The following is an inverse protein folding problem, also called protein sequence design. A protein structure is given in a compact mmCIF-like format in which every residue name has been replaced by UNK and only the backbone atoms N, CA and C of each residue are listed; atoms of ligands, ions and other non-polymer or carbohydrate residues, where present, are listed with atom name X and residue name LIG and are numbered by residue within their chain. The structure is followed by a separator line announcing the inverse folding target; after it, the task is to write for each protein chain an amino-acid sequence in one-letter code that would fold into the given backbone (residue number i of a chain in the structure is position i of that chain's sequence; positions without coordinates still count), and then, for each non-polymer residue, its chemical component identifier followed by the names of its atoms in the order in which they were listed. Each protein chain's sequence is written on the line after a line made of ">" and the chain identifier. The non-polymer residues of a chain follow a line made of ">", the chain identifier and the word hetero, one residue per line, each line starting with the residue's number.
data_IF_277856493619
#
_entry.id   IF_277856493619
#
_cell.length_a   1.000
_cell.length_b   1.000
_cell.length_c   1.000
_cell.angle_alpha   90.00
_cell.angle_beta   90.00
_cell.angle_gamma   90.00
#
_symmetry.space_group_name_H-M   'P 1'
#
loop_
_entity.id
_entity.type
_entity.pdbx_description
1 polymer ?
#
# COMPACT_ATOMS: atom_id res chain seq x y z
N UNK A 1 15.28 12.41 5.13
CA UNK A 1 14.67 13.09 4.94
C UNK A 1 12.94 12.14 4.92
N UNK A 2 11.85 13.35 5.47
CA UNK A 2 10.59 13.08 5.66
C UNK A 2 9.71 13.19 4.47
N UNK A 3 9.78 12.13 3.87
CA UNK A 3 8.56 12.40 2.39
C UNK A 3 7.22 12.41 2.94
N UNK A 4 6.64 13.74 2.78
CA UNK A 4 5.23 14.27 3.28
C UNK A 4 5.23 15.25 1.73
N UNK A 5 5.14 14.97 0.32
CA UNK A 5 4.59 15.37 -0.54
C UNK A 5 3.70 16.30 -0.73
N UNK A 6 4.18 17.22 -1.14
CA UNK A 6 2.77 18.37 -0.86
C UNK A 6 1.23 17.96 -2.08
N UNK A 7 2.02 17.15 -2.79
CA UNK A 7 1.29 16.51 -4.08
C UNK A 7 1.51 15.48 -4.51
N UNK A 8 0.67 14.96 -5.38
CA UNK A 8 0.67 13.22 -5.56
C UNK A 8 2.18 13.45 -6.66
N UNK A 9 3.05 12.24 -6.51
CA UNK A 9 4.24 12.17 -7.36
C UNK A 9 4.22 11.40 -8.17
N UNK A 10 4.67 10.51 -9.63
CA UNK A 10 4.88 10.12 -10.25
C UNK A 10 6.24 10.30 -10.86
N UNK A 11 6.79 8.96 -10.41
CA UNK A 11 8.43 8.94 -11.15
C UNK A 11 8.44 8.21 -12.63
N UNK A 12 9.09 8.16 -13.62
CA UNK A 12 9.01 7.14 -14.83
C UNK A 12 10.62 6.84 -15.08
N UNK A 13 11.17 5.69 -15.36
CA UNK A 13 12.21 5.14 -15.99
C UNK A 13 12.30 4.02 -16.07
N UNK A 14 13.91 3.95 -17.38
CA UNK A 14 13.99 2.60 -17.38
C UNK A 14 14.15 1.36 -16.21
N UNK A 15 13.94 0.74 -16.29
CA UNK A 15 14.27 -0.40 -15.77
C UNK A 15 15.35 -1.04 -15.61
N UNK A 16 16.41 -0.16 -14.38
CA UNK A 16 17.38 -1.07 -13.87
C UNK A 16 18.40 -2.35 -14.13
N UNK A 17 17.41 -3.26 -13.99
CA UNK A 17 18.16 -4.21 -14.81
C UNK A 17 18.12 -4.31 -15.88
N UNK A 18 19.07 -4.79 -16.61
CA UNK A 18 19.46 -4.78 -18.31
C UNK A 18 18.73 -6.20 -18.31
N UNK A 19 17.98 -6.58 -19.58
CA UNK A 19 17.73 -7.46 -19.94
C UNK A 19 16.35 -8.16 -19.24
N UNK A 20 16.41 -7.20 -18.23
CA UNK A 20 14.86 -7.90 -17.56
C UNK A 20 13.62 -6.97 -18.40
N UNK A 21 12.59 -8.40 -19.25
CA UNK A 21 11.56 -7.81 -20.42
C UNK A 21 10.58 -7.28 -18.74
N UNK A 22 10.38 -7.56 -18.10
CA UNK A 22 9.49 -6.85 -17.13
C UNK A 22 8.96 -5.33 -16.83
N UNK A 23 8.25 -4.89 -16.95
CA UNK A 23 7.50 -3.32 -16.27
C UNK A 23 7.23 -3.50 -15.37
N UNK A 24 7.63 -2.91 -14.16
CA UNK A 24 7.22 -2.76 -12.83
C UNK A 24 6.69 -1.44 -12.25
N UNK A 25 5.13 -1.38 -11.39
CA UNK A 25 4.91 -0.65 -11.09
C UNK A 25 4.71 -0.36 -9.51
N UNK A 26 4.64 0.50 -8.75
CA UNK A 26 5.00 0.67 -7.29
C UNK A 26 3.93 1.98 -6.71
N UNK A 27 3.02 1.27 -6.47
CA UNK A 27 1.96 2.48 -5.74
C UNK A 27 2.01 2.76 -4.27
N UNK A 28 2.76 3.80 -4.19
CA UNK A 28 2.97 4.06 -2.34
C UNK A 28 1.80 5.29 -2.06
N UNK A 29 1.03 4.74 -0.97
CA UNK A 29 0.30 5.66 0.24
C UNK A 29 0.82 6.20 1.34
N UNK A 30 1.06 7.46 1.37
CA UNK A 30 1.98 8.05 2.36
C UNK A 30 0.54 8.56 3.90
N UNK A 31 0.74 7.82 4.91
CA UNK A 31 -0.43 8.34 5.87
C UNK A 31 0.41 9.48 6.72
N UNK A 32 1.42 9.16 6.92
CA UNK A 32 2.36 10.52 7.90
C UNK A 32 3.00 10.13 8.84
N UNK A 33 3.41 11.27 9.96
CA UNK A 33 4.18 10.63 11.22
C UNK A 33 3.19 9.43 11.82
N UNK A 34 4.36 8.12 12.34
CA UNK A 34 4.12 6.95 12.79
C UNK A 34 3.66 7.23 14.16
N UNK A 35 2.83 6.28 14.30
CA UNK A 35 2.31 6.94 15.92
C UNK A 35 2.09 5.41 16.11
N UNK A 36 1.64 4.67 17.45
CA UNK A 36 1.66 3.31 17.78
C UNK A 36 0.16 2.89 17.28
N UNK A 37 -0.85 3.82 17.82
CA UNK A 37 -2.21 3.12 16.72
C UNK A 37 -2.22 3.63 15.35
N UNK A 38 -1.13 4.10 14.55
CA UNK A 38 -1.35 3.92 12.84
C UNK A 38 -0.14 2.60 13.13
N UNK A 39 0.76 2.46 13.43
CA UNK A 39 1.56 1.09 13.44
C UNK A 39 0.23 -0.44 13.65
N UNK A 40 -0.26 0.09 14.22
CA UNK A 40 -1.47 -1.05 14.76
C UNK A 40 -2.69 -0.94 13.71
N UNK A 41 -3.15 0.16 12.83
CA UNK A 41 -4.51 0.22 12.41
C UNK A 41 -3.85 0.19 10.86
N UNK A 42 -2.44 0.55 10.19
CA UNK A 42 -2.05 0.46 8.88
C UNK A 42 -1.22 -0.89 8.69
N UNK A 43 -0.73 -1.37 9.87
CA UNK A 43 -0.24 -3.22 10.05
C UNK A 43 -1.43 -3.74 9.69
N UNK A 44 -2.50 -4.37 10.44
CA UNK A 44 -3.46 -4.68 9.94
C UNK A 44 -4.34 -4.53 8.38
N UNK A 45 -4.18 -2.95 8.48
CA UNK A 45 -4.85 -2.61 6.42
C UNK A 45 -3.60 -3.32 5.33
N UNK A 46 -2.29 -3.49 6.10
CA UNK A 46 -1.60 -3.65 5.31
C UNK A 46 -1.50 -5.56 5.43
N UNK A 47 -1.61 -6.28 6.03
CA UNK A 47 -2.41 -7.31 5.54
C UNK A 47 -3.34 -8.01 5.12
N UNK A 48 -4.58 -7.03 5.07
CA UNK A 48 -5.86 -7.38 4.40
C UNK A 48 -5.28 -7.13 3.05
N UNK A 49 -4.82 -5.87 2.76
CA UNK A 49 -4.57 -5.40 1.16
C UNK A 49 -3.51 -6.43 0.90
N UNK A 50 -2.89 -7.42 1.04
CA UNK A 50 -1.73 -8.05 0.83
C UNK A 50 -2.41 -8.79 0.10
N UNK A 51 -3.37 -9.58 0.91
CA UNK A 51 -4.14 -10.86 0.33
C UNK A 51 -5.09 -10.23 -0.78
N UNK A 52 -5.89 -9.53 -0.42
CA UNK A 52 -6.67 -8.48 -1.85
C UNK A 52 -5.96 -8.30 -3.26
N UNK A 53 -4.60 -7.65 -2.92
CA UNK A 53 -3.57 -7.17 -3.96
C UNK A 53 -3.15 -8.59 -4.72
N UNK A 54 -2.35 -9.60 -3.98
CA UNK A 54 -1.92 -11.09 -4.12
C UNK A 54 -3.18 -11.68 -4.70
N UNK A 55 -4.24 -11.65 -4.83
CA UNK A 55 -5.65 -12.74 -5.26
C UNK A 55 -6.37 -11.96 -6.33
N UNK A 56 -6.25 -10.72 -6.73
CA UNK A 56 -6.64 -9.77 -7.82
C UNK A 56 -5.09 -9.89 -8.91
N UNK A 57 -3.99 -9.47 -8.63
CA UNK A 57 -3.22 -9.12 -9.61
C UNK A 57 -2.58 -10.45 -9.78
N UNK A 58 -2.18 -11.50 -9.04
CA UNK A 58 -1.51 -12.12 -9.27
C UNK A 58 -2.34 -13.81 -9.92
N UNK A 59 -2.92 -13.81 -9.14
CA UNK A 59 -3.73 -15.32 -9.00
C UNK A 59 -4.30 -14.98 -10.32
N UNK A 60 -5.97 -14.09 -10.25
CA UNK A 60 -7.01 -13.90 -11.25
C UNK A 60 -6.21 -13.53 -12.58
N UNK A 61 -5.67 -12.20 -12.61
CA UNK A 61 -5.03 -11.47 -13.66
C UNK A 61 -3.87 -12.06 -13.92
N UNK A 62 -3.01 -12.30 -12.97
CA UNK A 62 -1.49 -13.01 -13.53
C UNK A 62 -0.51 -11.91 -14.08
N UNK A 63 -0.86 -10.56 -13.72
CA UNK A 63 -0.23 -9.70 -14.75
C UNK A 63 1.38 -9.69 -14.57
N UNK A 64 1.69 -10.12 -13.46
CA UNK A 64 3.18 -10.02 -13.01
C UNK A 64 3.23 -11.64 -11.84
N UNK A 65 4.97 -12.16 -11.98
CA UNK A 65 5.27 -13.06 -10.72
C UNK A 65 5.29 -12.15 -9.63
N UNK A 66 6.05 -11.32 -9.59
CA UNK A 66 6.01 -10.53 -8.39
C UNK A 66 4.73 -10.04 -8.36
N UNK A 67 4.12 -9.71 -7.02
CA UNK A 67 2.81 -9.06 -6.67
C UNK A 67 3.11 -9.20 -4.90
N UNK A 68 2.79 -7.78 -4.36
CA UNK A 68 2.97 -7.81 -2.65
C UNK A 68 2.45 -6.48 -3.13
N UNK A 69 1.70 -6.59 -1.79
CA UNK A 69 1.52 -5.56 -1.03
C UNK A 69 1.02 -5.60 0.39
N UNK A 70 2.11 -3.99 1.05
CA UNK A 70 2.44 -4.55 2.51
C UNK A 70 1.79 -2.88 3.57
N UNK A 71 2.35 -2.80 4.48
CA UNK A 71 2.93 -1.75 5.16
C UNK A 71 4.19 -1.47 5.46
N UNK A 72 4.44 -0.24 6.19
CA UNK A 72 6.03 -0.04 5.98
C UNK A 72 6.31 1.27 6.62
N UNK A 73 7.47 1.60 7.14
CA UNK A 73 7.86 2.80 7.91
C UNK A 73 8.78 3.19 7.53
N UNK A 74 8.98 4.36 6.63
CA UNK A 74 10.46 4.66 6.44
C UNK A 74 10.77 6.10 6.85
N UNK A 75 11.51 5.92 7.84
CA UNK A 75 12.14 6.34 8.98
C UNK A 75 11.14 6.75 10.47
N UNK A 76 10.26 7.89 10.31
CA UNK A 76 8.74 7.71 11.14
C UNK A 76 8.07 8.17 10.58
N UNK A 77 7.41 7.83 8.81
CA UNK A 77 6.48 8.07 7.92
C UNK A 77 5.85 6.73 7.45
N UNK A 78 4.71 6.25 8.06
CA UNK A 78 4.10 5.05 7.81
C UNK A 78 3.85 5.32 6.55
N UNK A 79 3.48 4.05 5.39
CA UNK A 79 2.46 4.02 4.24
C UNK A 79 2.66 2.89 4.10
N UNK A 80 1.37 2.51 3.51
CA UNK A 80 0.99 1.16 2.39
C UNK A 80 1.86 1.44 0.69
N UNK A 81 2.04 0.13 0.29
CA UNK A 81 2.52 -0.24 -0.68
C UNK A 81 2.10 -1.22 -1.53
N UNK A 82 1.89 -0.97 -2.94
CA UNK A 82 1.61 -1.97 -3.25
C UNK A 82 2.51 -1.95 -4.90
N UNK A 83 2.98 -3.36 -5.28
CA UNK A 83 3.64 -3.08 -6.42
C UNK A 83 3.65 -4.59 -7.19
N UNK A 84 3.96 -4.48 -8.72
CA UNK A 84 3.70 -5.36 -9.18
C UNK A 84 4.79 -5.54 -10.22
N UNK A 85 5.40 -6.63 -10.28
CA UNK A 85 6.52 -6.70 -11.79
C UNK A 85 5.66 -7.98 -12.57
N UNK A 86 5.86 -7.31 -13.85
CA UNK A 86 5.33 -8.55 -14.74
C UNK A 86 5.76 -7.73 -16.45
N UNK A 87 5.07 -8.64 -17.00
CA UNK A 87 5.12 -8.05 -18.84
C UNK A 87 4.05 -8.30 -19.62
N UNK A 88 2.76 -8.52 -18.67
CA UNK A 88 1.86 -8.68 -19.60
C UNK A 88 1.40 -7.34 -19.95
N UNK A 89 1.75 -6.17 -19.18
CA UNK A 89 1.04 -4.42 -19.21
C UNK A 89 2.12 -4.04 -18.95
N UNK A 90 2.27 -2.92 -19.66
CA UNK A 90 2.96 -2.03 -19.08
C UNK A 90 2.56 -1.08 -18.02
N UNK A 91 4.18 -0.48 -17.36
CA UNK A 91 3.79 0.07 -16.14
C UNK A 91 2.14 0.73 -15.78
N UNK A 92 2.06 1.47 -16.95
CA UNK A 92 0.69 2.60 -16.58
C UNK A 92 -0.57 1.55 -17.06
N UNK A 93 -0.84 0.52 -17.52
CA UNK A 93 -1.65 -0.77 -17.62
C UNK A 93 -1.71 -1.40 -16.21
N UNK A 94 -0.41 -1.40 -15.56
CA UNK A 94 -0.86 -2.29 -14.31
C UNK A 94 -0.75 -0.87 -13.30
N UNK A 95 -0.71 -0.06 -13.17
CA UNK A 95 -1.20 1.16 -12.49
C UNK A 95 -2.54 1.11 -12.11
N UNK A 96 -3.43 1.05 -13.38
CA UNK A 96 -4.76 1.15 -13.78
C UNK A 96 -5.30 -0.44 -12.86
N UNK A 97 -4.85 -1.64 -12.72
CA UNK A 97 -5.04 -2.61 -12.29
C UNK A 97 -5.22 -2.73 -10.52
N UNK A 98 -3.83 -1.83 -10.41
CA UNK A 98 -3.49 -1.38 -9.03
C UNK A 98 -5.37 -0.70 -8.20
N UNK A 99 -5.22 0.61 -9.08
CA UNK A 99 -6.53 1.43 -8.71
C UNK A 99 -8.15 0.63 -8.71
N UNK A 100 -7.97 -0.42 -9.27
CA UNK A 100 -9.29 -1.78 -8.95
C UNK A 100 -9.13 -2.19 -7.54
N UNK A 101 -8.04 -2.62 -6.87
CA UNK A 101 -7.45 -3.01 -5.95
C UNK A 101 -7.98 -1.99 -4.95
N UNK A 102 -7.27 -0.59 -5.34
CA UNK A 102 -7.59 0.34 -3.77
C UNK A 102 -8.88 1.11 -4.12
N UNK A 103 -9.74 1.11 -5.02
CA UNK A 103 -11.00 2.35 -5.05
C UNK A 103 -12.02 1.34 -4.90
N UNK A 104 -12.24 -0.35 -5.26
CA UNK A 104 -13.12 -1.46 -5.31
C UNK A 104 -12.78 -2.34 -4.32
N UNK A 105 -12.02 -3.76 -4.73
CA UNK A 105 -11.91 -4.76 -3.99
C UNK A 105 -11.71 -3.92 -2.17
N UNK A 106 -10.95 -3.56 -2.56
CA UNK A 106 -10.26 -3.58 -0.69
C UNK A 106 -10.92 -2.50 0.13
N UNK A 107 -12.26 -1.53 -0.49
CA UNK A 107 -13.41 -0.75 0.52
C UNK A 107 -14.16 -1.98 0.56
N UNK A 108 -14.41 -2.90 -0.44
CA UNK A 108 -15.63 -4.16 -0.43
C UNK A 108 -15.19 -4.80 0.60
N UNK A 109 -13.65 -5.38 0.62
CA UNK A 109 -13.17 -6.54 1.27
C UNK A 109 -13.71 -6.39 3.08
N UNK A 110 -13.04 -4.74 3.03
CA UNK A 110 -13.32 -4.44 4.81
C UNK A 110 -14.13 -4.13 4.90
N UNK A 111 -15.59 -3.77 4.04
CA UNK A 111 -17.39 -3.31 4.49
C UNK A 111 -17.32 -4.98 4.54
N UNK A 112 -17.18 -6.17 3.99
CA UNK A 112 -18.02 -7.81 3.70
C UNK A 112 -16.92 -8.29 4.68
N UNK A 113 -16.04 -8.19 5.19
CA UNK A 113 -15.14 -8.88 6.63
C UNK A 113 -16.12 -9.29 7.43
N UNK A 114 -15.93 -10.54 8.33
CA UNK A 114 -16.99 -11.26 9.23
C UNK A 114 -15.83 -10.53 10.44
N UNK A 115 -17.02 -10.66 11.75
CA UNK A 115 -15.98 -10.50 13.01
C UNK A 115 -15.01 -11.63 13.01
N UNK A 116 -15.37 -12.49 12.60
CA UNK A 116 -14.03 -13.47 12.86
C UNK A 116 -13.02 -13.51 11.83
N UNK A 117 -13.45 -12.98 10.80
CA UNK A 117 -12.41 -12.52 9.99
C UNK A 117 -11.58 -11.44 10.34
N UNK A 118 -11.84 -10.52 11.09
CA UNK A 118 -11.16 -9.36 11.65
C UNK A 118 -10.63 -9.96 12.58
N UNK A 119 -11.05 -11.01 13.91
CA UNK A 119 -10.36 -11.10 14.81
C UNK A 119 -9.22 -12.23 14.33
N UNK A 120 -9.05 -12.62 13.50
CA UNK A 120 -8.56 -13.98 12.89
C UNK A 120 -6.87 -13.00 12.14
N UNK A 121 -7.10 -11.57 11.59
CA UNK A 121 -5.75 -10.76 11.58
C UNK A 121 -5.55 -9.73 13.03
N UNK A 122 -6.12 -9.58 13.83
CA UNK A 122 -5.68 -9.18 14.81
C UNK A 122 -4.74 -10.10 15.78
N UNK A 123 -4.84 -11.57 15.58
CA UNK A 123 -4.62 -12.55 16.89
C UNK A 123 -3.00 -12.96 15.60
N UNK A 124 -3.37 -12.93 14.28
CA UNK A 124 -1.99 -12.84 13.72
C UNK A 124 -1.40 -12.56 13.71
N UNK A 125 -1.68 -10.85 13.55
CA UNK A 125 -0.11 -9.45 14.04
C UNK A 125 -0.13 -9.83 15.43
N UNK A 126 -0.61 -9.78 16.58
CA UNK A 126 -0.19 -10.38 17.91
C UNK A 126 0.49 -11.21 18.18
N UNK A 127 0.27 -12.28 16.98
CA UNK A 127 1.36 -13.50 17.35
C UNK A 127 2.16 -13.22 16.91
N UNK A 128 2.87 -12.35 15.63
CA UNK A 128 3.86 -11.72 14.73
C UNK A 128 5.05 -10.94 16.23
N UNK A 129 3.74 -10.42 16.74
CA UNK A 129 4.73 -8.98 17.83
C UNK A 129 5.07 -10.01 19.22
N UNK A 130 4.82 -11.13 19.82
CA UNK A 130 5.27 -11.76 20.30
C UNK A 130 6.41 -13.17 20.21
N UNK A 131 6.00 -13.23 18.99
CA UNK A 131 7.34 -14.64 18.62
C UNK A 131 8.56 -14.45 18.52
N UNK A 132 8.82 -15.43 19.25
CA UNK A 132 10.19 -15.31 19.84
C UNK A 132 11.39 -15.20 18.90
N UNK A 133 12.31 -14.35 18.82
CA UNK A 133 13.56 -14.84 17.32
C UNK A 133 13.87 -15.88 17.10
N UNK A 134 14.16 -16.33 16.43
CA UNK A 134 14.32 -18.04 15.99
C UNK A 134 16.41 -17.85 15.39
N UNK A 135 16.65 -16.69 15.35
CA UNK A 135 17.81 -16.25 14.84
C UNK A 135 18.55 -15.34 15.34
N UNK A 136 19.88 -15.02 15.38
CA UNK A 136 20.70 -14.00 16.45
C UNK A 136 20.38 -12.74 15.29
N UNK A 137 20.34 -13.14 13.72
CA UNK A 137 19.75 -11.61 13.14
C UNK A 137 18.16 -11.37 13.69
N UNK A 138 17.33 -12.13 14.18
CA UNK A 138 15.48 -11.43 14.80
C UNK A 138 16.18 -11.02 15.88
N UNK A 139 16.92 -11.51 16.44
CA UNK A 139 17.28 -11.18 18.11
C UNK A 139 17.42 -9.91 18.11
N UNK A 140 18.78 -9.39 17.18
CA UNK A 140 19.39 -8.00 16.44
C UNK A 140 17.52 -7.09 16.76
N UNK A 141 17.05 -7.60 15.12
CA UNK A 141 16.05 -7.00 14.86
C UNK A 141 15.38 -6.94 16.27
N UNK A 142 14.56 -7.58 16.75
CA UNK A 142 13.45 -7.83 17.81
C UNK A 142 14.13 -6.51 18.84
N UNK A 143 15.21 -6.59 19.38
CA UNK A 143 15.42 -5.45 20.44
C UNK A 143 16.23 -4.36 19.63
N UNK A 144 16.17 -3.99 18.08
CA UNK A 144 16.78 -3.13 17.76
C UNK A 144 15.71 -1.64 17.36
N UNK A 145 14.15 -1.82 17.63
CA UNK A 145 13.73 -0.46 17.65
C UNK A 145 13.62 0.51 18.37
N UNK A 146 13.99 0.12 19.67
CA UNK A 146 13.47 1.36 20.59
C UNK A 146 15.08 1.92 20.35
N UNK A 147 16.30 1.54 19.78
CA UNK A 147 17.59 1.58 19.69
C UNK A 147 17.42 3.10 18.38
N UNK A 148 17.01 2.42 17.61
CA UNK A 148 16.54 3.09 16.09
C UNK A 148 15.56 4.48 16.38
N UNK A 149 14.75 4.60 17.23
CA UNK A 149 14.40 5.50 17.74
C UNK A 149 14.92 6.41 18.97
N UNK A 150 16.01 5.96 18.96
CA UNK A 150 16.81 6.93 19.89
C UNK A 150 17.04 6.67 21.16
N UNK A 151 16.98 5.49 21.94
CA UNK A 151 16.41 5.06 23.15
C UNK A 151 15.07 5.36 23.90
N UNK A 152 14.14 5.70 22.89
CA UNK A 152 12.74 6.03 23.16
C UNK A 152 11.86 4.57 22.74
N UNK A 153 10.80 4.26 23.71
CA UNK A 153 9.37 3.70 23.16
C UNK A 153 9.77 1.70 23.44
N UNK A 154 10.34 1.76 24.38
CA UNK A 154 10.47 0.31 25.09
C UNK A 154 9.58 -0.36 25.24
N UNK A 155 8.43 0.26 25.40
CA UNK A 155 6.86 -0.34 25.87
C UNK A 155 5.99 -0.27 24.22
N UNK A 156 6.84 0.20 22.97
CA UNK A 156 6.02 0.33 22.39
C UNK A 156 5.37 -1.16 21.66
N UNK A 157 5.83 -2.57 21.51
CA UNK A 157 5.34 -3.39 21.90
C UNK A 157 4.07 -3.45 22.84
N UNK A 158 4.21 -3.59 23.80
CA UNK A 158 3.44 -3.70 24.74
C UNK A 158 2.38 -3.21 24.32
N UNK A 159 2.00 -1.72 24.03
CA UNK A 159 1.28 -0.78 23.56
C UNK A 159 0.63 -0.89 22.32
N UNK A 160 1.82 -1.70 21.55
CA UNK A 160 0.31 -2.58 20.59
C UNK A 160 -0.31 -3.50 20.84
N UNK A 161 -0.13 -4.56 21.42
CA UNK A 161 -0.24 -5.53 22.34
C UNK A 161 -1.72 -5.29 22.79
N UNK A 162 -1.79 -4.21 23.98
CA UNK A 162 -2.48 -3.62 24.46
C UNK A 162 -3.84 -2.77 23.79
N UNK A 163 -3.74 -2.52 22.78
CA UNK A 163 -4.32 -1.58 21.60
C UNK A 163 -4.93 -2.75 20.64
N UNK A 164 -4.19 -3.58 20.08
CA UNK A 164 -4.73 -4.87 19.41
C UNK A 164 -6.00 -5.57 20.39
N UNK A 165 -5.60 -6.00 21.90
CA UNK A 165 -6.29 -6.33 22.47
C UNK A 165 -7.60 -5.67 23.25
N UNK A 166 -7.59 -4.20 22.99
CA UNK A 166 -8.99 -3.21 23.11
C UNK A 166 -10.38 -3.28 21.86
N UNK A 167 -11.02 -2.96 22.43
CA UNK A 167 -12.42 -2.06 21.52
C UNK A 167 -12.21 -1.48 21.03
N UNK A 168 -11.19 -0.57 21.01
CA UNK A 168 -10.56 0.51 19.80
C UNK A 168 -10.50 0.14 18.89
N UNK A 169 -9.87 -0.50 18.39
CA UNK A 169 -8.92 -1.43 17.21
C UNK A 169 -10.76 -1.78 16.67
N UNK A 170 -11.64 -1.83 15.60
CA UNK A 170 -12.61 -1.88 14.93
C UNK A 170 -12.83 -1.91 12.97
N UNK A 171 -13.64 -2.93 12.69
CA UNK A 171 -13.34 -2.85 11.44
C UNK A 171 -14.03 -1.56 10.72
N UNK A 172 -14.62 -1.17 11.71
CA UNK A 172 -14.85 0.79 11.21
C UNK A 172 -13.75 1.60 11.10
N UNK A 173 -13.31 1.39 12.53
CA UNK A 173 -11.88 2.24 12.17
C UNK A 173 -10.81 1.76 10.89
N UNK A 174 -10.62 0.60 10.80
CA UNK A 174 -10.53 0.37 9.26
C UNK A 174 -10.46 1.10 8.34
N UNK A 175 -11.75 1.08 8.33
CA UNK A 175 -13.00 1.63 6.76
C UNK A 175 -12.65 3.20 6.72
N UNK A 176 -12.59 3.88 8.04
CA UNK A 176 -12.38 4.99 7.97
C UNK A 176 -11.03 5.67 7.62
N UNK A 177 -9.90 4.80 8.35
CA UNK A 177 -8.92 4.48 8.04
C UNK A 177 -8.19 4.59 6.54
N UNK A 178 -8.54 3.80 5.54
CA UNK A 178 -8.51 3.25 4.73
C UNK A 178 -9.46 4.71 3.50
N UNK A 179 -10.53 4.89 3.97
CA UNK A 179 -11.23 5.93 3.01
C UNK A 179 -10.44 7.42 3.22
N UNK A 180 -9.59 7.63 4.47
CA UNK A 180 -8.82 8.72 4.61
C UNK A 180 -7.85 8.66 3.76
N UNK A 181 -7.01 7.53 3.77
CA UNK A 181 -5.74 7.27 3.28
C UNK A 181 -5.77 7.12 1.34
N UNK A 182 -6.72 6.61 1.25
CA UNK A 182 -6.66 5.81 -0.16
C UNK A 182 -8.06 6.79 -1.02
N UNK A 183 -8.94 7.25 -0.16
CA UNK A 183 -10.00 7.73 -1.24
C UNK A 183 -10.35 9.33 -0.33
N UNK A 184 -9.53 10.19 -0.24
CA UNK A 184 -9.44 11.37 0.81
C UNK A 184 -10.72 12.33 -0.04
N UNK A 185 -11.70 12.57 1.00
CA UNK A 185 -13.32 13.52 1.01
C UNK A 185 -12.65 14.50 0.04
N UNK A 186 -11.73 15.41 0.39
CA UNK A 186 -11.07 16.26 0.04
C UNK A 186 -9.93 16.34 -0.56
N UNK A 187 -9.08 17.34 -1.84
CA UNK A 187 -7.95 16.89 -1.99
C UNK A 187 -7.37 15.78 -3.07
N UNK A 188 -6.02 15.30 -2.85
CA UNK A 188 -5.54 14.76 -3.56
C UNK A 188 -4.70 13.47 -2.37
N UNK A 189 -4.53 12.11 -2.80
CA UNK A 189 -3.66 11.21 -1.87
C UNK A 189 -2.18 12.07 -1.95
N UNK A 190 -1.67 11.74 -0.90
CA UNK A 190 -0.22 11.75 -0.55
C UNK A 190 0.21 10.43 -1.22
N UNK A 191 0.51 10.27 -2.67
CA UNK A 191 0.83 9.74 -3.44
C UNK A 191 1.91 9.47 -3.98
N UNK A 192 2.78 8.24 -4.48
CA UNK A 192 4.05 8.20 -5.35
C UNK A 192 4.18 6.92 -6.06
N UNK A 193 3.85 7.16 -7.33
CA UNK A 193 3.78 6.45 -7.98
C UNK A 193 5.33 5.86 -8.67
N UNK A 194 6.06 4.83 -8.68
CA UNK A 194 7.27 4.60 -9.52
C UNK A 194 6.83 3.51 -10.63
N UNK A 195 7.07 3.72 -11.55
CA UNK A 195 6.97 3.57 -13.15
C UNK A 195 8.54 2.60 -13.65
N UNK A 196 9.12 1.72 -13.91
CA UNK A 196 9.91 1.35 -14.80
C UNK A 196 9.41 0.77 -16.04
N UNK A 197 10.31 0.81 -16.81
CA UNK A 197 9.83 0.28 -17.97
C UNK A 197 11.12 -0.86 -18.90
N UNK A 198 11.03 -2.10 -19.08
CA UNK A 198 11.67 -2.50 -19.52
C UNK A 198 12.61 -1.95 -20.75
N UNK A 199 11.87 -1.43 -21.75
CA UNK A 199 12.71 -0.81 -22.57
C UNK A 199 12.82 0.75 -22.37
N UNK A 200 12.08 1.55 -23.82
CA UNK A 200 12.42 3.29 -23.62
C UNK A 200 10.97 3.53 -22.91
N UNK A 201 11.12 4.83 -22.09
CA UNK A 201 10.07 5.55 -20.85
C UNK A 201 8.93 5.99 -21.97
N UNK A 202 7.86 5.30 -22.24
CA UNK A 202 6.49 6.03 -23.12
C UNK A 202 6.41 7.63 -22.58
N UNK A 203 5.76 8.36 -23.50
CA UNK A 203 5.13 9.77 -22.70
C UNK A 203 4.09 9.15 -22.14
N UNK A 204 3.72 10.18 -20.91
CA UNK A 204 2.91 9.92 -19.88
C UNK A 204 1.81 9.77 -21.20
N UNK A 205 0.75 8.98 -20.31
CA UNK A 205 -0.74 8.85 -21.25
C UNK A 205 -1.34 10.08 -21.20
N UNK A 206 -2.38 10.43 -22.37
CA UNK A 206 -2.89 11.45 -22.38
C UNK A 206 -4.31 11.25 -21.59
N UNK A 207 -5.10 12.07 -20.91
CA UNK A 207 -5.99 11.76 -19.87
C UNK A 207 -6.79 10.92 -20.92
N UNK A 208 -7.23 11.21 -21.57
CA UNK A 208 -8.23 10.16 -22.84
C UNK A 208 -7.61 8.72 -22.55
N UNK A 209 -6.49 8.62 -22.56
CA UNK A 209 -5.75 7.22 -22.94
C UNK A 209 -5.73 6.98 -21.39
N UNK A 210 -5.45 7.75 -20.05
CA UNK A 210 -5.12 6.91 -18.99
C UNK A 210 -6.63 6.42 -18.38
N UNK A 211 -7.75 7.16 -19.02
CA UNK A 211 -9.19 7.08 -18.68
C UNK A 211 -9.39 5.60 -19.33
N UNK A 212 -8.99 5.58 -21.13
CA UNK A 212 -9.59 4.41 -21.64
C UNK A 212 -9.05 3.08 -20.81
N UNK A 213 -7.25 3.20 -20.05
CA UNK A 213 -6.70 2.23 -19.45
C UNK A 213 -7.45 1.55 -18.04
N UNK A 214 -8.65 2.22 -17.37
CA UNK A 214 -9.03 2.74 -16.42
C UNK A 214 -10.14 1.56 -16.28
N UNK A 215 -10.72 1.92 -17.43
CA UNK A 215 -11.91 1.57 -17.75
C UNK A 215 -11.35 -0.13 -18.34
N UNK A 216 -10.52 -0.42 -18.96
CA UNK A 216 -10.21 -1.38 -19.40
C UNK A 216 -9.75 -2.40 -18.69
N UNK A 217 -9.37 -2.15 -17.38
CA UNK A 217 -8.92 -2.23 -16.15
C UNK A 217 -10.26 -2.57 -15.18
N UNK A 218 -11.04 -2.41 -15.68
CA UNK A 218 -12.71 -2.59 -14.89
C UNK A 218 -12.85 -1.40 -13.48
N UNK A 219 -11.91 -0.44 -13.96
CA UNK A 219 -12.29 0.36 -12.65
C UNK A 219 -13.52 1.50 -12.45
N UNK A 220 -14.28 1.88 -11.62
CA UNK A 220 -15.21 2.24 -11.85
C UNK A 220 -15.92 3.42 -12.19
N UNK A 221 -16.32 3.85 -12.93
CA UNK A 221 -16.74 5.25 -13.32
C UNK A 221 -16.77 6.66 -12.70
N UNK A 222 -17.31 6.55 -11.34
CA UNK A 222 -17.01 7.09 -10.38
C UNK A 222 -16.05 7.48 -9.97
N UNK A 223 -14.58 6.23 -9.97
CA UNK A 223 -13.09 7.15 -10.07
C UNK A 223 -12.88 7.61 -10.99
N UNK A 224 -13.25 7.71 -12.08
CA UNK A 224 -12.25 8.13 -12.97
C UNK A 224 -11.71 9.73 -13.62
N UNK A 225 -13.11 10.49 -12.69
CA UNK A 225 -13.11 12.06 -12.66
C UNK A 225 -11.97 12.30 -11.57
N UNK A 226 -12.21 11.61 -10.49
CA UNK A 226 -11.57 11.66 -9.10
C UNK A 226 -9.85 11.42 -9.31
N UNK A 227 -9.33 10.21 -9.85
CA UNK A 227 -8.06 9.91 -10.67
C UNK A 227 -8.29 10.90 -11.66
N UNK A 228 -8.67 11.63 -12.53
CA UNK A 228 -8.27 12.57 -13.31
C UNK A 228 -7.68 14.04 -12.67
N UNK A 229 -8.67 14.03 -11.97
CA UNK A 229 -8.22 15.12 -11.03
C UNK A 229 -6.98 15.29 -10.02
N UNK A 230 -7.23 13.97 -10.06
CA UNK A 230 -5.41 13.70 -8.96
C UNK A 230 -4.08 13.96 -9.90
N UNK A 231 -4.98 13.55 -11.04
CA UNK A 231 -3.58 13.01 -12.32
C UNK A 231 -2.80 14.50 -12.85
N UNK A 232 -4.09 15.57 -12.88
CA UNK A 232 -3.69 16.86 -13.37
C UNK A 232 -2.82 17.53 -11.84
N UNK A 233 -2.64 17.04 -10.60
CA UNK A 233 -1.81 17.80 -9.77
C UNK A 233 -0.53 16.83 -9.29
N UNK A 234 -0.64 15.66 -9.91
CA UNK A 234 0.78 15.09 -10.11
C UNK A 234 1.44 15.57 -10.62
N UNK A 235 2.85 15.91 -10.10
CA UNK A 235 4.33 15.88 -10.65
C UNK A 235 5.31 14.34 -11.03
N UNK A 236 5.37 14.91 -12.06
CA UNK A 236 6.20 13.91 -13.34
C UNK A 236 7.63 14.40 -13.18
#
# INVERSE_FOLDING_TARGET
>A
PIVNPPKPIEIRGVNPRPDDKNDVVIVTLINGVSTIESQVIYGLLGQILSIVAYSELRTKRQLGYVVNANYGTASNVDYLTTFVQGNKLDADGMEAAVEVVLWDLMPRKLKTMSEHEFRDFKDSMMHSLIEPPVSPYDEVNHFWYPVRMGGRCFEAREQSLLLLNSSLVTREVLVGAWEHLAMPPAGTRKTIVTKFFAGQVPARPSPREQQAQLARQGVAPSAWRWLSGEREQTLV
#
